data_IF_119463966925
#
_entry.id   IF_119463966925
#
_cell.length_a   1.000
_cell.length_b   1.000
_cell.length_c   1.000
_cell.angle_alpha   90.00
_cell.angle_beta   90.00
_cell.angle_gamma   90.00
#
_symmetry.space_group_name_H-M   'P 1'
#
loop_
_entity.id
_entity.type
_entity.pdbx_description
1 polymer ?
#
# COMPACT_ATOMS: atom_id res chain seq x y z
N UNK A 1 10.20 48.01 -26.91
CA UNK A 1 10.01 47.10 -27.63
C UNK A 1 10.53 45.71 -27.41
N UNK A 2 10.15 45.21 -26.36
CA UNK A 2 10.96 43.82 -25.38
C UNK A 2 9.99 43.07 -26.17
N UNK A 3 11.15 42.31 -27.02
CA UNK A 3 11.21 40.73 -27.75
C UNK A 3 10.11 39.58 -27.06
N UNK A 4 9.24 38.53 -27.36
CA UNK A 4 9.08 37.70 -26.62
C UNK A 4 9.70 36.78 -26.71
N UNK A 5 10.28 35.74 -25.75
CA UNK A 5 11.38 34.82 -25.70
C UNK A 5 10.41 34.13 -26.20
N UNK A 6 11.55 33.03 -26.56
CA UNK A 6 10.96 31.69 -27.03
C UNK A 6 10.01 30.68 -26.27
N UNK A 7 9.13 30.44 -26.91
CA UNK A 7 7.98 29.67 -26.53
C UNK A 7 8.37 28.04 -26.12
N UNK A 8 8.74 27.88 -24.95
CA UNK A 8 9.08 26.37 -24.45
C UNK A 8 7.82 25.45 -24.78
N UNK A 9 7.98 24.47 -25.85
CA UNK A 9 6.65 23.52 -26.13
C UNK A 9 6.74 22.33 -25.53
N UNK A 10 7.23 22.18 -24.50
CA UNK A 10 7.56 20.66 -23.88
C UNK A 10 6.18 20.22 -23.47
N UNK A 11 6.13 19.65 -22.92
CA UNK A 11 5.05 18.40 -22.57
C UNK A 11 5.20 19.05 -20.68
N UNK A 12 6.35 19.11 -20.20
CA UNK A 12 6.97 20.25 -19.25
C UNK A 12 6.17 21.33 -18.98
N UNK A 13 5.95 22.21 -19.96
CA UNK A 13 5.24 23.25 -20.29
C UNK A 13 3.86 23.28 -20.68
N UNK A 14 3.20 22.68 -20.92
CA UNK A 14 2.08 21.78 -20.51
C UNK A 14 1.48 21.20 -19.51
N UNK A 15 2.25 21.16 -18.72
CA UNK A 15 2.01 20.78 -17.15
C UNK A 15 2.21 21.78 -16.37
N UNK A 16 3.14 22.70 -16.57
CA UNK A 16 3.27 24.44 -15.83
C UNK A 16 2.22 24.87 -16.49
N UNK A 17 1.73 24.73 -17.81
CA UNK A 17 0.45 25.95 -17.93
C UNK A 17 -0.90 25.25 -17.27
N UNK A 18 -0.85 24.17 -17.30
CA UNK A 18 -1.65 23.57 -16.47
C UNK A 18 -2.03 23.25 -15.08
N UNK A 19 -0.77 23.79 -13.95
CA UNK A 19 -0.75 24.11 -13.00
C UNK A 19 -0.86 25.48 -12.33
N UNK A 20 -1.06 26.67 -13.02
CA UNK A 20 -1.52 28.01 -12.72
C UNK A 20 -3.03 27.94 -13.20
N UNK A 21 -3.34 27.60 -12.07
CA UNK A 21 -4.95 27.80 -12.14
C UNK A 21 -5.43 28.98 -11.25
N UNK A 22 -5.76 30.18 -12.22
CA UNK A 22 -5.88 31.41 -12.13
C UNK A 22 -7.21 31.26 -10.22
N UNK A 23 -6.80 31.84 -9.57
CA UNK A 23 -7.17 31.98 -7.68
C UNK A 23 -8.26 32.43 -8.15
N UNK A 24 -9.57 31.04 -8.21
CA UNK A 24 -11.22 32.05 -7.92
C UNK A 24 -11.06 33.22 -7.06
N UNK A 25 -11.60 34.03 -7.60
CA UNK A 25 -11.94 35.57 -6.47
C UNK A 25 -13.12 35.12 -5.90
N UNK A 26 -12.80 35.58 -4.87
CA UNK A 26 -13.86 35.65 -3.55
C UNK A 26 -15.51 35.91 -4.10
N UNK A 27 -16.30 35.03 -4.38
CA UNK A 27 -17.23 35.63 -5.08
C UNK A 27 -18.83 35.68 -3.61
N UNK A 28 -18.43 35.29 -2.90
CA UNK A 28 -18.82 35.86 -1.72
C UNK A 28 -20.24 33.94 -1.79
N UNK A 29 -19.91 33.43 -2.66
CA UNK A 29 -20.87 32.13 -2.76
C UNK A 29 -20.96 30.91 -1.79
N UNK A 30 -22.09 30.36 -1.33
CA UNK A 30 -21.72 29.27 -0.58
C UNK A 30 -21.20 28.39 -1.34
N UNK A 31 -19.76 27.68 -0.55
CA UNK A 31 -19.19 26.82 -0.96
C UNK A 31 -19.56 25.10 -1.00
N UNK A 32 -19.87 25.35 -2.41
CA UNK A 32 -20.97 23.78 -2.75
C UNK A 32 -19.79 22.77 -2.81
N UNK A 33 -19.64 21.56 -2.18
CA UNK A 33 -18.54 20.46 -2.23
C UNK A 33 -19.04 19.72 -3.54
N UNK A 34 -17.87 20.36 -4.73
CA UNK A 34 -18.09 19.04 -6.19
C UNK A 34 -17.98 17.62 -6.03
N UNK A 35 -18.68 16.86 -6.54
CA UNK A 35 -19.04 15.47 -6.57
C UNK A 35 -17.82 14.46 -6.41
N UNK A 36 -16.84 15.20 -7.33
CA UNK A 36 -15.57 14.78 -6.93
C UNK A 36 -14.36 14.24 -5.66
N UNK A 37 -15.06 15.58 -4.75
CA UNK A 37 -14.05 15.14 -3.47
C UNK A 37 -15.06 14.57 -3.03
N UNK A 38 -16.31 14.03 -2.81
CA UNK A 38 -17.53 12.99 -2.48
C UNK A 38 -17.21 11.63 -2.93
N UNK A 39 -17.15 11.87 -4.00
CA UNK A 39 -16.38 10.53 -4.66
C UNK A 39 -14.45 10.06 -3.86
N UNK A 40 -13.74 10.45 -4.17
CA UNK A 40 -12.72 10.58 -3.38
C UNK A 40 -12.64 10.65 -2.10
N UNK A 41 -13.48 11.34 -1.08
CA UNK A 41 -13.62 10.68 0.26
C UNK A 41 -13.66 9.55 0.31
N UNK A 42 -15.35 9.10 -0.29
CA UNK A 42 -15.84 7.52 -0.38
C UNK A 42 -14.35 6.76 -0.98
N UNK A 43 -13.58 6.46 -1.63
CA UNK A 43 -12.63 5.90 -2.41
C UNK A 43 -11.61 5.75 -1.01
N UNK A 44 -11.23 7.12 -0.70
CA UNK A 44 -10.77 6.80 0.40
C UNK A 44 -10.68 6.21 1.81
N UNK A 45 -12.19 6.34 2.03
CA UNK A 45 -12.63 5.75 3.39
C UNK A 45 -12.15 4.27 3.27
N UNK A 46 -13.06 3.54 2.07
CA UNK A 46 -12.54 2.70 1.08
C UNK A 46 -11.39 1.96 1.50
N UNK A 47 -10.61 2.30 1.03
CA UNK A 47 -9.04 1.99 0.99
C UNK A 47 -8.43 1.65 2.45
N UNK A 48 -8.79 2.78 3.38
CA UNK A 48 -8.89 2.64 4.77
C UNK A 48 -9.50 1.16 5.37
N UNK A 49 -10.40 1.43 4.79
CA UNK A 49 -10.85 -0.16 5.84
C UNK A 49 -10.25 -1.50 5.11
N UNK A 50 -9.98 -1.18 3.76
CA UNK A 50 -9.72 -2.34 3.47
C UNK A 50 -8.41 -2.49 4.00
N UNK A 51 -7.11 -1.61 4.29
CA UNK A 51 -5.99 -1.72 4.76
C UNK A 51 -6.57 -1.98 6.56
N UNK A 52 -7.11 -2.04 7.14
CA UNK A 52 -7.57 -1.88 8.58
C UNK A 52 -8.36 -3.82 8.68
N UNK A 53 -9.02 -4.15 7.28
CA UNK A 53 -9.56 -5.06 7.28
C UNK A 53 -8.32 -6.41 7.14
N UNK A 54 -7.09 -5.83 6.05
CA UNK A 54 -6.30 -6.63 5.86
C UNK A 54 -5.22 -7.17 6.65
N UNK A 55 -4.75 -5.66 7.68
CA UNK A 55 -4.23 -5.64 9.29
C UNK A 55 -4.86 -6.78 10.30
N UNK A 56 -6.03 -6.65 10.38
CA UNK A 56 -6.81 -7.23 11.69
C UNK A 56 -6.71 -8.40 11.28
N UNK A 57 -6.63 -9.15 9.53
CA UNK A 57 -7.18 -10.37 9.21
C UNK A 57 -5.35 -11.01 9.21
N UNK A 58 -4.92 -9.98 9.10
CA UNK A 58 -2.91 -10.66 9.20
C UNK A 58 -2.83 -11.36 10.89
N UNK A 59 -3.82 -11.11 11.48
CA UNK A 59 -3.80 -10.84 13.27
C UNK A 59 -4.11 -12.32 13.73
N UNK A 60 -5.26 -12.25 13.03
CA UNK A 60 -6.39 -13.45 12.99
C UNK A 60 -5.95 -14.28 12.46
N UNK A 61 -5.23 -14.88 11.55
CA UNK A 61 -4.85 -15.46 10.55
C UNK A 61 -3.42 -16.13 10.49
N UNK A 62 -2.57 -15.36 10.86
CA UNK A 62 -1.32 -15.41 10.53
C UNK A 62 -0.94 -16.69 11.47
N UNK A 63 -1.01 -16.72 12.59
CA UNK A 63 -0.53 -18.12 13.45
C UNK A 63 -1.30 -19.41 12.93
N UNK A 64 -2.39 -19.53 12.64
CA UNK A 64 -3.21 -20.70 11.79
C UNK A 64 -2.82 -21.35 10.66
N UNK A 65 -2.54 -20.20 9.84
CA UNK A 65 -1.60 -20.36 8.97
C UNK A 65 0.12 -20.50 8.77
N UNK A 66 0.63 -20.23 9.44
CA UNK A 66 1.81 -20.55 9.71
C UNK A 66 1.76 -21.85 10.53
N UNK A 67 1.36 -22.16 11.22
CA UNK A 67 1.18 -23.85 12.06
C UNK A 67 0.48 -24.88 10.51
N UNK A 68 -0.02 -24.48 10.31
CA UNK A 68 -0.69 -25.51 8.68
C UNK A 68 0.27 -25.68 8.01
N UNK A 69 1.16 -24.59 7.24
CA UNK A 69 2.26 -24.67 6.66
C UNK A 69 3.66 -25.33 7.31
N UNK A 70 3.97 -25.28 8.40
CA UNK A 70 4.73 -25.79 9.38
C UNK A 70 4.29 -26.94 9.24
N UNK A 71 3.50 -27.73 9.34
CA UNK A 71 2.85 -29.13 9.91
C UNK A 71 2.72 -29.75 8.12
N UNK A 72 2.84 -28.88 7.11
CA UNK A 72 2.70 -29.33 6.12
C UNK A 72 4.21 -29.70 5.35
N UNK A 73 5.02 -28.72 5.61
CA UNK A 73 6.94 -28.68 5.53
C UNK A 73 7.31 -29.69 6.29
N UNK A 74 7.51 -29.94 7.60
CA UNK A 74 7.40 -31.27 8.13
C UNK A 74 6.82 -32.48 8.01
N UNK A 75 5.54 -32.38 7.66
CA UNK A 75 5.23 -33.68 6.81
C UNK A 75 6.27 -34.21 5.33
N UNK A 76 6.49 -33.18 4.73
CA UNK A 76 7.57 -33.40 3.61
C UNK A 76 8.78 -33.50 3.89
N UNK A 77 9.55 -32.65 4.83
CA UNK A 77 10.45 -33.38 5.50
C UNK A 77 10.46 -34.94 5.84
N UNK A 78 9.60 -35.56 6.98
CA UNK A 78 9.51 -36.53 7.22
C UNK A 78 9.62 -37.48 6.18
N UNK A 79 8.84 -37.33 4.62
CA UNK A 79 8.38 -37.97 3.29
C UNK A 79 10.12 -38.17 2.92
N UNK A 80 10.98 -37.32 3.01
CA UNK A 80 12.31 -37.28 2.80
C UNK A 80 12.97 -37.86 3.57
N UNK A 81 12.87 -38.18 5.05
CA UNK A 81 13.40 -39.48 5.70
C UNK A 81 13.25 -41.09 5.19
N UNK A 82 11.79 -41.28 5.13
CA UNK A 82 11.60 -42.14 4.70
C UNK A 82 12.01 -42.68 3.21
N UNK A 83 12.12 -41.82 2.37
CA UNK A 83 12.18 -42.11 0.96
C UNK A 83 13.94 -41.97 0.50
N UNK A 84 14.63 -40.93 1.29
CA UNK A 84 15.96 -40.69 0.89
C UNK A 84 16.84 -40.95 1.97
N UNK A 85 16.25 -41.32 3.23
CA UNK A 85 17.28 -41.66 4.50
C UNK A 85 17.61 -40.35 5.34
N UNK A 86 17.34 -39.20 4.73
CA UNK A 86 17.31 -37.97 5.50
C UNK A 86 17.24 -37.00 4.59
N UNK A 87 17.41 -35.08 5.31
CA UNK A 87 17.29 -34.60 4.57
C UNK A 87 18.28 -33.09 4.49
N UNK A 88 18.72 -32.07 3.85
CA UNK A 88 19.86 -31.38 4.30
C UNK A 88 20.73 -32.04 3.93
N UNK A 89 21.87 -31.78 4.84
CA UNK A 89 23.28 -32.25 4.93
C UNK A 89 23.33 -33.64 5.48
N UNK A 90 22.40 -34.35 5.82
CA UNK A 90 22.45 -35.45 6.39
C UNK A 90 21.67 -36.64 5.01
N UNK A 91 21.21 -36.10 4.51
CA UNK A 91 20.55 -37.04 3.15
C UNK A 91 21.19 -37.86 2.71
N UNK A 92 21.46 -39.23 3.08
CA UNK A 92 22.13 -40.05 2.47
C UNK A 92 21.79 -40.65 0.78
N UNK A 93 22.18 -39.47 0.06
CA UNK A 93 22.16 -39.81 -1.45
C UNK A 93 23.31 -40.77 -1.79
N UNK A 94 22.85 -41.80 -2.61
CA UNK A 94 23.61 -42.91 -3.44
C UNK A 94 24.12 -41.89 -4.93
N UNK A 95 25.12 -41.96 -4.58
CA UNK A 95 26.29 -41.45 -6.12
C UNK A 95 25.87 -40.76 -7.08
N UNK A 96 25.55 -39.31 -7.21
CA UNK A 96 25.47 -38.35 -8.52
C UNK A 96 24.66 -38.83 -9.39
N UNK A 97 24.23 -39.75 -9.72
CA UNK A 97 23.51 -40.24 -11.39
C UNK A 97 22.78 -39.97 -11.71
N UNK A 98 21.27 -39.28 -10.72
CA UNK A 98 20.08 -39.59 -10.42
C UNK A 98 19.39 -39.02 -9.44
N UNK A 99 19.68 -37.84 -9.18
CA UNK A 99 18.68 -37.07 -8.52
C UNK A 99 17.58 -36.50 -9.04
N UNK A 100 16.87 -37.35 -8.78
CA UNK A 100 15.03 -36.95 -9.30
C UNK A 100 15.43 -35.19 -8.65
N UNK A 101 14.29 -35.20 -9.27
CA UNK A 101 13.94 -33.22 -8.79
C UNK A 101 13.49 -33.35 -7.33
N UNK A 102 12.82 -34.02 -6.88
CA UNK A 102 12.73 -34.84 -5.65
C UNK A 102 13.70 -34.79 -4.27
N UNK A 103 14.72 -35.26 -4.72
CA UNK A 103 15.61 -35.49 -4.08
C UNK A 103 16.79 -34.08 -3.70
N UNK A 104 16.67 -33.29 -4.51
CA UNK A 104 17.11 -31.97 -4.58
C UNK A 104 16.66 -30.76 -3.86
N UNK A 105 15.65 -30.93 -3.87
CA UNK A 105 14.10 -30.74 -2.94
C UNK A 105 14.41 -31.14 -1.35
N UNK A 106 14.85 -32.18 -1.08
CA UNK A 106 15.03 -32.69 0.39
C UNK A 106 16.46 -31.88 0.63
N UNK A 107 17.17 -31.77 -0.65
CA UNK A 107 18.76 -31.60 -0.05
C UNK A 107 18.66 -30.04 0.29
N UNK A 108 17.76 -29.36 -0.44
CA UNK A 108 17.60 -27.62 0.49
C UNK A 108 16.76 -27.33 1.42
N UNK A 109 15.93 -28.42 1.67
CA UNK A 109 14.75 -28.32 2.76
C UNK A 109 15.91 -28.14 4.29
N UNK A 110 15.77 -27.07 4.94
CA UNK A 110 16.02 -26.89 6.64
C UNK A 110 15.03 -27.21 7.67
N UNK A 111 15.04 -27.68 8.56
CA UNK A 111 14.48 -27.21 9.84
C UNK A 111 14.17 -26.08 10.18
N UNK A 112 12.91 -25.84 9.86
CA UNK A 112 12.11 -24.61 10.43
C UNK A 112 11.89 -24.96 12.39
N UNK A 113 13.04 -24.37 12.54
CA UNK A 113 13.31 -23.78 14.41
C UNK A 113 11.95 -23.32 14.74
N UNK A 114 11.93 -23.07 16.18
CA UNK A 114 10.69 -22.64 16.69
C UNK A 114 11.04 -21.40 16.52
N UNK A 115 12.03 -20.97 16.59
CA UNK A 115 12.57 -19.28 16.36
C UNK A 115 12.80 -18.51 15.56
N UNK A 116 12.25 -19.57 14.23
CA UNK A 116 12.43 -18.76 12.72
C UNK A 116 10.39 -18.51 13.11
N UNK A 117 10.32 -19.22 13.52
CA UNK A 117 8.38 -18.99 13.48
C UNK A 117 8.06 -17.54 14.40
N UNK A 118 8.52 -17.64 15.75
CA UNK A 118 8.53 -16.31 16.61
C UNK A 118 9.38 -14.97 15.65
N UNK A 119 10.49 -15.25 14.93
CA UNK A 119 11.17 -14.36 14.40
C UNK A 119 9.78 -13.74 13.23
N UNK A 120 9.47 -15.20 12.74
CA UNK A 120 8.27 -14.64 11.58
C UNK A 120 6.70 -13.67 12.16
N UNK A 121 6.24 -14.27 12.87
CA UNK A 121 5.19 -13.88 13.88
C UNK A 121 5.25 -12.42 14.63
N UNK A 122 6.58 -12.44 14.84
CA UNK A 122 6.91 -10.68 14.72
C UNK A 122 7.16 -9.93 13.94
N UNK A 123 7.47 -10.43 12.66
CA UNK A 123 7.47 -9.32 11.64
C UNK A 123 6.45 -9.30 11.34
N UNK A 124 5.35 -10.21 11.25
CA UNK A 124 4.15 -10.04 10.24
C UNK A 124 3.15 -8.92 11.36
N UNK A 125 3.41 -9.21 13.10
CA UNK A 125 2.37 -8.75 14.03
C UNK A 125 3.08 -7.05 13.64
N UNK A 126 4.37 -7.02 13.75
CA UNK A 126 4.82 -5.36 13.16
C UNK A 126 4.30 -4.84 12.02
N UNK A 127 4.27 -5.49 10.93
CA UNK A 127 3.76 -4.70 9.67
C UNK A 127 1.68 -4.73 9.65
N UNK A 128 1.44 -5.97 10.64
CA UNK A 128 0.00 -5.57 10.73
C UNK A 128 -0.44 -3.94 11.38
N UNK A 129 0.35 -3.87 12.58
CA UNK A 129 0.12 -2.84 13.34
C UNK A 129 0.76 -1.30 12.16
N UNK A 130 1.56 -1.53 11.71
CA UNK A 130 1.50 -0.76 10.33
C UNK A 130 0.57 -0.26 9.20
N UNK A 131 -0.34 -1.76 8.93
CA UNK A 131 -1.01 -1.64 8.39
C UNK A 131 -2.20 -0.78 8.73
N UNK A 132 -2.75 -1.19 10.01
CA UNK A 132 -3.85 -0.66 10.91
C UNK A 132 -3.78 1.23 10.77
N UNK A 133 -2.38 1.15 11.60
CA UNK A 133 -2.36 2.81 11.61
C UNK A 133 -2.50 3.53 10.42
N UNK A 134 -1.70 3.23 9.61
CA UNK A 134 -2.40 3.38 8.30
C UNK A 134 -3.87 3.52 7.44
N UNK A 135 -4.35 2.23 7.94
CA UNK A 135 -5.89 2.85 7.40
C UNK A 135 -6.79 3.48 8.27
N UNK A 136 -6.43 3.47 9.92
CA UNK A 136 -6.54 4.79 10.37
C UNK A 136 -6.75 5.75 9.66
N UNK A 137 -5.27 6.49 9.46
CA UNK A 137 -4.93 8.31 9.15
C UNK A 137 -5.45 8.05 8.09
N UNK A 138 -5.60 6.95 7.15
CA UNK A 138 -6.25 7.25 5.32
C UNK A 138 -8.11 7.26 5.63
N UNK A 139 -8.48 6.75 6.62
CA UNK A 139 -9.96 6.45 6.84
C UNK A 139 -10.26 7.92 7.38
N UNK A 140 -9.50 8.58 8.67
CA UNK A 140 -9.82 9.67 9.19
C UNK A 140 -9.48 10.77 8.30
N UNK A 141 -8.35 10.73 7.48
CA UNK A 141 -8.34 12.01 5.95
C UNK A 141 -9.29 11.71 5.16
N UNK A 142 -9.61 10.69 4.77
CA UNK A 142 -10.94 10.51 4.12
C UNK A 142 -12.14 11.52 4.71
N UNK A 143 -12.38 10.85 5.64
CA UNK A 143 -13.51 11.61 6.62
C UNK A 143 -12.77 13.26 6.61
N UNK A 144 -12.33 13.89 6.78
CA UNK A 144 -11.68 15.66 6.86
C UNK A 144 -11.69 15.71 5.67
N UNK A 145 -11.66 15.09 4.58
CA UNK A 145 -11.62 15.72 3.35
C UNK A 145 -12.99 15.77 2.76
N UNK A 146 -14.45 15.95 3.70
CA UNK A 146 -15.12 16.19 3.31
C UNK A 146 -15.05 17.74 3.63
N UNK A 147 -14.72 18.14 4.59
CA UNK A 147 -14.48 19.08 5.30
C UNK A 147 -13.44 20.64 4.60
N UNK A 148 -12.64 19.60 3.52
CA UNK A 148 -11.88 20.45 2.73
C UNK A 148 -10.56 21.02 3.84
N UNK A 149 -10.29 19.78 4.76
CA UNK A 149 -9.20 20.03 5.31
C UNK A 149 -8.14 20.30 4.46
N UNK A 150 -6.80 21.29 4.54
CA UNK A 150 -5.69 21.08 3.38
C UNK A 150 -4.63 20.07 4.09
N UNK A 151 -4.70 19.67 5.86
CA UNK A 151 -3.50 18.57 5.95
C UNK A 151 -4.58 16.98 5.74
N UNK A 152 -5.39 16.89 5.26
CA UNK A 152 -6.05 15.47 5.01
C UNK A 152 -5.27 15.20 3.68
N UNK A 153 -5.34 16.51 2.65
CA UNK A 153 -4.73 15.92 1.30
C UNK A 153 -3.37 16.06 0.90
N UNK A 154 -2.16 16.44 2.24
CA UNK A 154 -1.06 15.58 2.41
C UNK A 154 -0.70 14.76 3.00
N UNK A 155 -1.54 14.39 3.96
CA UNK A 155 -1.84 12.96 4.66
C UNK A 155 -2.42 11.80 3.78
N UNK A 156 -2.93 12.18 2.58
CA UNK A 156 -3.04 10.99 1.76
C UNK A 156 -2.29 10.92 0.79
N UNK A 157 -1.06 12.52 0.66
CA UNK A 157 -0.14 11.77 -0.51
C UNK A 157 0.70 11.29 -0.05
N UNK A 158 1.19 11.59 1.44
CA UNK A 158 2.34 11.00 2.13
C UNK A 158 2.07 9.69 2.47
N UNK A 159 0.77 9.40 3.01
CA UNK A 159 0.26 7.72 3.30
C UNK A 159 0.38 7.08 1.94
N UNK A 160 -0.05 7.30 0.76
CA UNK A 160 0.06 6.76 -0.52
C UNK A 160 1.78 6.35 -0.88
N UNK A 161 2.40 7.20 -0.52
CA UNK A 161 3.74 7.67 -0.90
C UNK A 161 4.37 6.28 -0.39
N UNK A 162 4.21 6.32 1.43
CA UNK A 162 4.74 5.47 2.26
C UNK A 162 4.37 4.16 1.89
N UNK A 163 3.33 3.67 1.77
CA UNK A 163 2.47 2.56 1.31
C UNK A 163 3.32 1.70 -0.21
N UNK A 164 3.50 2.54 -1.40
CA UNK A 164 4.23 2.45 -2.86
C UNK A 164 5.54 1.64 -2.00
N UNK A 165 6.40 2.63 -1.25
CA UNK A 165 7.33 2.39 -0.95
C UNK A 165 7.58 0.98 -0.12
N UNK A 166 6.61 0.64 0.91
CA UNK A 166 6.87 -0.32 1.75
C UNK A 166 6.09 -1.43 0.91
N UNK A 167 5.44 -1.04 0.31
CA UNK A 167 5.14 -2.33 -0.92
C UNK A 167 6.01 -2.93 -1.90
N UNK A 168 7.26 -1.87 -2.41
CA UNK A 168 8.48 -2.38 -3.47
C UNK A 168 8.83 -2.68 -2.73
N UNK A 169 9.58 -2.61 -0.79
CA UNK A 169 10.70 -3.09 -0.03
C UNK A 169 9.77 -4.45 0.20
N UNK A 170 8.77 -4.48 0.46
CA UNK A 170 8.47 -6.02 1.22
C UNK A 170 8.32 -6.61 -0.27
N UNK A 171 7.96 -6.89 -1.22
CA UNK A 171 7.55 -7.30 -2.19
C UNK A 171 5.81 -8.34 -1.55
N UNK A 172 5.54 -7.55 -0.89
CA UNK A 172 4.04 -8.50 -0.10
C UNK A 172 2.62 -7.53 -0.71
N UNK A 173 3.37 -8.02 -2.60
CA UNK A 173 2.32 -7.57 -3.22
C UNK A 173 1.18 -8.16 -3.25
N UNK A 174 0.05 -8.46 -2.36
CA UNK A 174 -1.56 -8.99 -2.44
C UNK A 174 -2.05 -8.46 -3.47
N UNK A 175 -2.96 -9.09 -4.44
CA UNK A 175 -3.88 -8.29 -4.79
C UNK A 175 -4.96 -7.54 -4.04
N UNK A 176 -5.10 -7.79 -3.30
CA UNK A 176 -5.88 -6.75 -2.33
C UNK A 176 -5.14 -5.73 -1.88
N UNK A 177 -3.99 -5.66 -1.34
CA UNK A 177 -3.38 -4.24 -1.14
C UNK A 177 -2.84 -3.50 -2.29
N UNK A 178 -2.82 -4.00 -3.94
CA UNK A 178 -3.01 -3.29 -5.13
C UNK A 178 -4.05 -2.44 -5.32
N UNK A 179 -5.32 -3.22 -4.91
CA UNK A 179 -6.43 -2.32 -5.39
C UNK A 179 -6.91 -1.24 -4.35
N UNK A 180 -6.08 -1.56 -2.81
CA UNK A 180 -6.46 -0.41 -1.95
C UNK A 180 -5.71 0.67 -2.25
N UNK A 181 -4.24 0.29 -2.59
CA UNK A 181 -3.46 1.19 -2.99
C UNK A 181 -3.84 2.05 -4.19
N UNK A 182 -4.28 1.39 -5.46
CA UNK A 182 -4.50 2.23 -6.59
C UNK A 182 -6.09 2.80 -6.22
N UNK A 183 -7.08 2.44 -5.33
CA UNK A 183 -8.09 3.02 -5.04
C UNK A 183 -7.75 4.57 -4.15
N UNK A 184 -6.68 4.44 -3.70
CA UNK A 184 -5.85 5.65 -3.24
C UNK A 184 -5.43 6.51 -3.74
N UNK A 185 -4.52 5.81 -4.60
CA UNK A 185 -4.13 7.24 -5.91
C UNK A 185 -4.95 7.61 -6.83
N UNK A 186 -6.08 6.59 -7.22
CA UNK A 186 -7.16 7.69 -7.85
C UNK A 186 -7.79 8.75 -6.89
N UNK A 187 -7.93 8.45 -5.72
CA UNK A 187 -8.49 9.81 -4.29
C UNK A 187 -7.79 10.49 -4.42
N UNK A 188 -6.54 10.14 -4.11
CA UNK A 188 -5.09 11.56 -4.31
C UNK A 188 -5.76 12.30 -5.50
N UNK A 189 -5.41 11.85 -6.91
CA UNK A 189 -5.49 12.22 -7.97
C UNK A 189 -6.89 13.10 -7.96
N UNK A 190 -7.63 12.60 -7.95
CA UNK A 190 -9.14 13.25 -8.05
C UNK A 190 -8.83 15.11 -7.03
N UNK A 191 -8.34 14.97 -6.11
CA UNK A 191 -8.25 16.10 -5.25
C UNK A 191 -7.14 17.11 -5.89
N UNK A 192 -6.72 16.70 -6.99
CA UNK A 192 -5.57 17.74 -7.49
C UNK A 192 -6.04 18.14 -8.86
N UNK A 193 -7.13 17.47 -9.83
CA UNK A 193 -7.71 17.32 -11.25
C UNK A 193 -8.93 18.84 -10.65
N UNK A 194 -9.01 19.33 -11.76
CA UNK A 194 -10.07 20.19 -12.37
C UNK A 194 -10.82 21.11 -11.45
N UNK A 195 -11.94 20.89 -10.66
CA UNK A 195 -13.19 21.84 -10.18
C UNK A 195 -12.84 21.64 -8.80
N UNK A 196 -12.05 20.25 -8.60
CA UNK A 196 -11.86 19.77 -7.27
C UNK A 196 -10.82 20.36 -6.29
N UNK A 197 -9.68 20.50 -6.92
CA UNK A 197 -8.61 21.33 -6.58
C UNK A 197 -8.97 23.08 -6.70
N UNK A 198 -9.62 23.79 -6.99
CA UNK A 198 -10.42 25.07 -6.97
C UNK A 198 -11.25 24.83 -5.68
N UNK A 199 -12.19 23.81 -5.43
CA UNK A 199 -12.68 24.05 -3.98
C UNK A 199 -11.45 24.08 -2.79
N UNK A 200 -11.14 23.39 -2.58
CA UNK A 200 -9.61 23.56 -1.68
C UNK A 200 -9.38 24.61 -1.26
N UNK A 201 -8.98 25.59 -2.75
CA UNK A 201 -8.18 26.82 -2.39
C UNK A 201 -9.37 27.90 -2.32
N UNK A 202 -11.29 27.79 -2.29
CA UNK A 202 -11.63 28.67 -1.75
C UNK A 202 -11.79 28.26 -0.49
N UNK A 203 -12.28 26.92 -0.01
CA UNK A 203 -11.50 26.61 1.15
C UNK A 203 -10.73 27.13 2.42
N UNK A 204 -9.75 27.08 1.64
CA UNK A 204 -8.21 27.58 2.18
C UNK A 204 -8.47 28.98 1.89
N UNK A 205 -8.60 30.14 1.24
CA UNK A 205 -9.05 31.63 1.39
C UNK A 205 -9.62 31.71 2.25
N UNK A 206 -11.30 31.26 2.78
CA UNK A 206 -12.39 31.86 3.69
C UNK A 206 -11.50 31.62 5.16
N UNK A 207 -10.55 30.17 5.38
CA UNK A 207 -9.99 30.12 6.74
C UNK A 207 -8.99 30.95 7.19
N UNK A 208 -8.52 31.56 6.40
CA UNK A 208 -7.92 32.96 6.42
C UNK A 208 -8.39 34.49 6.97
N UNK A 209 -9.82 34.01 7.09
CA UNK A 209 -10.36 35.81 7.18
C UNK A 209 -10.82 35.41 8.35
N UNK A 210 -10.63 34.52 9.12
CA UNK A 210 -11.36 34.16 11.02
C UNK A 210 -10.10 34.09 11.18
#
# INVERSE_FOLDING_TARGET
MTSPGPKKSGFLAKLQNMAVIPLPVDDGQPIVRPRGVTIASVLAIVAGVIFLLGGALGFATAPSLLDSAVKQYNAGISSCEQTFGGHGSTLATPTVASLTSSAAVCRSSTDLTQSDKDGFLKSQRTFGVIFVVIGLVVGAAGWFLRNGARWAKRTLVIGGALLLLAAALLKLSTPITLVATLLMAIAVVMTYVGKNAAFFMRVAMRGKQH
#
